data_IF_808079447436
#
_entry.id   IF_808079447436
#
_cell.length_a   1.000
_cell.length_b   1.000
_cell.length_c   1.000
_cell.angle_alpha   90.00
_cell.angle_beta   90.00
_cell.angle_gamma   90.00
#
_symmetry.space_group_name_H-M   'P 1'
#
loop_
_entity.id
_entity.type
_entity.pdbx_description
1 polymer ?
#
# COMPACT_ATOMS: atom_id res chain seq x y z
N UNK A 1 59.99 16.23 -53.69
CA UNK A 1 58.36 16.49 -53.08
C UNK A 1 58.08 16.30 -52.20
N UNK A 2 58.03 16.56 -50.87
CA UNK A 2 58.08 16.31 -49.68
C UNK A 2 56.46 16.61 -49.32
N UNK A 3 55.78 15.03 -48.35
CA UNK A 3 54.19 14.93 -48.07
C UNK A 3 54.34 15.11 -46.69
N UNK A 4 54.28 15.82 -45.93
CA UNK A 4 53.72 15.71 -44.59
C UNK A 4 52.53 15.29 -43.81
N UNK A 5 52.55 14.04 -43.67
CA UNK A 5 51.27 13.27 -43.44
C UNK A 5 50.54 14.03 -42.15
N UNK A 6 49.72 14.79 -41.41
CA UNK A 6 50.19 15.46 -40.09
C UNK A 6 48.78 14.48 -39.68
N UNK A 7 49.32 13.45 -38.63
CA UNK A 7 48.61 12.82 -38.23
C UNK A 7 47.21 13.55 -36.78
N UNK A 8 46.01 13.91 -36.76
CA UNK A 8 45.44 14.60 -35.89
C UNK A 8 45.12 13.27 -34.90
N UNK A 9 45.06 12.93 -34.17
CA UNK A 9 44.67 12.28 -32.87
C UNK A 9 43.48 13.05 -32.25
N UNK A 10 42.36 12.07 -32.56
CA UNK A 10 41.12 13.05 -32.26
C UNK A 10 40.61 12.08 -30.72
N UNK A 11 41.07 12.49 -29.32
CA UNK A 11 40.59 12.16 -28.66
C UNK A 11 38.86 12.48 -28.56
N UNK A 12 38.62 11.10 -28.51
CA UNK A 12 37.00 10.58 -27.65
C UNK A 12 37.28 10.28 -26.28
N UNK A 13 36.80 11.64 -26.07
CA UNK A 13 36.25 11.53 -23.99
C UNK A 13 34.96 11.06 -24.36
N UNK A 14 35.13 10.05 -23.60
CA UNK A 14 33.65 9.22 -23.59
C UNK A 14 33.18 9.73 -22.20
N UNK A 15 31.90 10.79 -22.52
CA UNK A 15 31.42 11.02 -21.01
C UNK A 15 30.37 9.82 -20.78
N UNK A 16 30.81 8.89 -19.30
CA UNK A 16 29.89 8.14 -19.09
C UNK A 16 28.59 8.68 -18.59
N UNK A 17 27.76 9.15 -19.07
CA UNK A 17 26.07 9.54 -18.12
C UNK A 17 26.27 8.34 -17.67
N UNK A 18 26.26 8.83 -16.41
CA UNK A 18 25.59 8.03 -15.25
C UNK A 18 24.22 7.99 -15.08
N UNK A 19 23.82 7.59 -15.96
CA UNK A 19 21.72 7.38 -15.81
C UNK A 19 21.51 7.31 -14.18
N UNK A 20 21.89 7.83 -13.38
CA UNK A 20 20.87 7.54 -11.86
C UNK A 20 19.44 7.52 -12.17
N UNK A 21 19.04 5.84 -12.49
CA UNK A 21 17.74 5.63 -12.99
C UNK A 21 17.05 5.91 -11.25
N UNK A 22 16.28 6.70 -11.18
CA UNK A 22 15.70 7.05 -10.12
C UNK A 22 14.39 6.18 -10.11
N UNK A 23 14.91 5.46 -9.02
CA UNK A 23 13.57 4.18 -8.93
C UNK A 23 12.47 5.07 -8.44
N UNK A 24 11.87 5.77 -9.29
CA UNK A 24 10.03 5.51 -8.50
C UNK A 24 9.80 4.72 -8.16
N UNK A 25 9.19 4.74 -7.24
CA UNK A 25 8.38 3.95 -6.51
C UNK A 25 7.29 3.01 -7.27
N UNK A 26 7.72 1.78 -7.20
CA UNK A 26 6.57 1.23 -8.44
C UNK A 26 5.14 1.28 -8.03
N UNK A 27 4.99 1.96 -6.97
CA UNK A 27 3.46 1.57 -6.22
C UNK A 27 3.28 3.55 -5.75
N UNK A 28 3.88 4.22 -5.98
CA UNK A 28 3.58 5.39 -5.23
C UNK A 28 3.07 5.72 -3.84
N UNK A 29 2.12 6.67 -3.20
CA UNK A 29 2.32 6.57 -2.06
C UNK A 29 1.05 5.91 -1.72
N UNK A 30 1.05 4.56 -0.91
CA UNK A 30 0.20 4.63 -0.02
C UNK A 30 -0.23 4.77 1.28
N UNK A 31 -1.92 4.84 1.90
CA UNK A 31 -2.30 5.14 3.05
C UNK A 31 -2.75 3.52 3.23
N UNK A 32 -2.30 3.63 4.80
CA UNK A 32 -2.63 2.37 5.30
C UNK A 32 -3.21 2.60 6.84
N UNK A 33 -5.06 2.57 6.96
CA UNK A 33 -5.51 2.17 8.39
C UNK A 33 -4.75 1.68 8.99
N UNK A 34 -4.20 2.45 9.95
CA UNK A 34 -3.55 2.10 11.75
C UNK A 34 -4.77 2.09 12.74
N UNK A 35 -5.78 0.96 12.90
CA UNK A 35 -6.79 0.85 13.59
C UNK A 35 -6.17 0.43 15.06
N UNK A 36 -7.72 1.40 15.65
CA UNK A 36 -6.75 1.43 17.50
C UNK A 36 -6.78 0.18 18.31
N UNK A 37 -6.64 -0.66 17.74
CA UNK A 37 -6.63 -2.16 18.60
C UNK A 37 -5.57 -2.73 17.64
N UNK A 38 -4.85 -3.66 18.52
CA UNK A 38 -3.60 -4.55 18.92
C UNK A 38 -3.02 -5.23 16.97
N UNK A 39 -4.32 -5.82 16.88
CA UNK A 39 -3.74 -7.00 16.15
C UNK A 39 -3.90 -6.28 14.64
N UNK A 40 -4.75 -5.08 14.69
CA UNK A 40 -5.30 -4.34 13.11
C UNK A 40 -3.64 -3.42 12.96
N UNK A 41 -3.32 -3.11 14.13
CA UNK A 41 -2.46 -1.85 14.37
C UNK A 41 -1.04 -2.71 13.78
N UNK A 42 -0.78 -4.25 14.34
CA UNK A 42 0.30 -4.78 13.79
C UNK A 42 0.11 -5.17 12.72
N UNK A 43 -0.55 -5.37 11.48
CA UNK A 43 -0.69 -5.60 10.20
C UNK A 43 -0.75 -4.31 9.94
N UNK A 44 -1.24 -3.38 10.11
CA UNK A 44 -0.54 -2.25 9.33
C UNK A 44 0.81 -1.94 9.09
N UNK A 45 1.25 -2.34 10.35
CA UNK A 45 2.72 -1.98 10.40
C UNK A 45 3.36 -2.97 9.51
N UNK A 46 3.04 -4.52 9.46
CA UNK A 46 4.29 -5.25 9.25
C UNK A 46 3.17 -4.80 7.55
N UNK A 47 2.41 -4.37 7.05
CA UNK A 47 2.06 -3.72 5.24
C UNK A 47 3.05 -2.41 4.51
N UNK A 48 2.82 -1.79 6.05
CA UNK A 48 4.17 -0.80 5.93
C UNK A 48 5.57 -1.36 5.34
N UNK A 49 6.16 -1.83 6.58
CA UNK A 49 7.32 -2.59 6.44
C UNK A 49 7.83 -3.51 5.20
N UNK A 50 6.54 -4.44 4.54
CA UNK A 50 6.81 -4.93 3.37
C UNK A 50 6.75 -3.92 2.11
N UNK A 51 5.79 -3.32 1.93
CA UNK A 51 5.25 -1.97 0.69
C UNK A 51 6.83 -1.23 0.83
N UNK A 52 6.90 -0.73 2.10
CA UNK A 52 8.51 0.02 1.93
C UNK A 52 9.89 -0.58 1.09
N UNK A 53 10.10 -2.00 1.94
CA UNK A 53 10.56 -2.63 1.36
C UNK A 53 10.68 -2.67 -0.32
N UNK A 54 9.28 -3.02 -1.00
CA UNK A 54 9.34 -2.93 -2.54
C UNK A 54 9.29 -2.05 -2.98
N UNK A 55 9.74 -0.27 -2.31
CA UNK A 55 9.90 0.78 -3.01
C UNK A 55 8.94 1.44 -2.94
N UNK A 56 7.45 1.40 -2.06
CA UNK A 56 6.85 2.50 -1.65
C UNK A 56 6.37 3.37 -0.95
N UNK A 57 6.28 4.68 -1.01
CA UNK A 57 5.81 5.40 0.37
C UNK A 57 4.47 5.39 0.87
N UNK A 58 4.99 4.94 1.95
CA UNK A 58 3.72 4.06 3.21
C UNK A 58 3.73 5.04 3.87
N UNK A 59 2.65 5.91 4.36
CA UNK A 59 1.69 6.59 5.60
C UNK A 59 0.68 5.43 6.05
N UNK A 60 0.89 5.69 7.81
CA UNK A 60 -0.09 5.07 8.51
C UNK A 60 -1.43 6.52 8.67
N UNK A 61 -2.61 5.93 8.78
CA UNK A 61 -3.42 7.11 9.24
C UNK A 61 -4.14 6.67 10.12
N UNK A 62 -4.16 7.45 11.44
CA UNK A 62 -4.95 6.52 12.97
C UNK A 62 -6.37 5.88 12.38
N UNK A 63 -7.03 5.47 13.04
CA UNK A 63 -8.59 4.72 11.96
C UNK A 63 -9.22 3.99 13.20
N UNK A 64 -10.40 3.51 13.08
CA UNK A 64 -11.44 3.16 13.64
C UNK A 64 -12.11 2.58 12.74
N UNK A 65 -12.96 1.18 12.94
CA UNK A 65 -13.59 0.69 12.24
C UNK A 65 -14.62 1.65 11.09
N UNK A 66 -15.81 2.20 11.50
CA UNK A 66 -16.67 3.37 11.01
C UNK A 66 -16.47 4.08 10.58
N UNK A 67 -15.61 5.21 11.04
CA UNK A 67 -14.65 6.57 10.46
C UNK A 67 -13.78 5.90 9.32
N UNK A 68 -13.34 4.61 9.65
CA UNK A 68 -12.42 4.73 8.75
C UNK A 68 -13.24 4.05 7.58
N UNK A 69 -13.78 2.90 7.41
CA UNK A 69 -14.79 2.74 6.61
C UNK A 69 -15.32 3.63 5.52
N UNK A 70 -16.36 4.68 6.43
CA UNK A 70 -16.92 5.51 6.03
C UNK A 70 -15.95 6.69 5.07
N UNK A 71 -14.71 6.73 5.22
CA UNK A 71 -13.93 7.64 4.60
C UNK A 71 -13.12 6.74 3.55
N UNK A 72 -12.92 5.50 3.48
CA UNK A 72 -12.99 4.69 2.36
C UNK A 72 -13.82 4.93 1.35
N UNK A 73 -15.45 4.59 2.04
CA UNK A 73 -16.10 4.45 0.75
C UNK A 73 -16.51 5.95 0.37
N UNK A 74 -16.36 6.94 1.03
CA UNK A 74 -16.56 8.02 0.44
C UNK A 74 -15.49 8.93 -0.72
N UNK A 75 -14.41 8.95 -0.18
CA UNK A 75 -13.41 9.60 0.05
C UNK A 75 -12.30 8.49 -1.19
N UNK A 76 -12.32 7.45 -0.73
CA UNK A 76 -11.00 6.27 -0.91
C UNK A 76 -10.02 6.64 -0.36
N UNK A 77 -9.95 7.16 0.41
CA UNK A 77 -8.55 7.23 1.76
C UNK A 77 -9.12 6.41 2.99
N UNK A 78 -8.16 6.11 3.66
CA UNK A 78 -6.77 5.23 3.39
C UNK A 78 -7.14 4.35 2.26
N UNK A 79 -5.99 4.01 1.63
CA UNK A 79 -6.10 2.76 0.21
C UNK A 79 -6.32 1.52 1.02
N UNK A 80 -6.01 1.07 1.99
CA UNK A 80 -5.60 -0.35 2.86
C UNK A 80 -6.58 -0.12 4.07
N UNK A 81 -7.20 -1.01 4.44
CA UNK A 81 -7.73 -1.64 5.80
C UNK A 81 -7.24 -3.31 5.93
N UNK A 82 -6.35 -3.42 6.76
CA UNK A 82 -5.74 -4.92 6.83
C UNK A 82 -6.64 -5.49 7.59
N UNK A 83 -7.62 -5.43 8.91
CA UNK A 83 -8.11 -5.66 9.42
C UNK A 83 -9.98 -4.85 9.66
N UNK A 84 -11.22 -5.47 9.28
CA UNK A 84 -12.42 -4.87 8.88
C UNK A 84 -13.30 -5.64 9.83
N UNK A 85 -13.69 -5.57 10.66
CA UNK A 85 -14.79 -6.28 11.45
C UNK A 85 -16.09 -6.13 10.46
N UNK A 86 -16.43 -6.52 9.78
CA UNK A 86 -17.65 -6.44 8.70
C UNK A 86 -19.09 -6.68 9.20
N UNK A 87 -19.13 -8.12 9.87
CA UNK A 87 -20.55 -8.42 10.73
C UNK A 87 -21.40 -6.87 11.25
N UNK A 88 -20.89 -6.15 11.98
CA UNK A 88 -21.87 -4.70 12.69
C UNK A 88 -22.05 -3.87 11.31
N UNK A 89 -21.87 -4.44 10.34
CA UNK A 89 -21.82 -3.32 8.77
C UNK A 89 -21.69 -3.66 7.38
N UNK A 90 -22.64 -5.01 7.58
CA UNK A 90 -21.94 -6.52 6.44
C UNK A 90 -22.80 -5.29 5.39
N UNK A 91 -24.31 -4.42 5.54
CA UNK A 91 -24.86 -4.13 4.41
C UNK A 91 -23.93 -3.06 3.81
N UNK A 92 -23.57 -1.94 4.54
CA UNK A 92 -22.99 -1.36 4.11
C UNK A 92 -21.44 -1.95 3.48
N UNK A 93 -21.23 -2.51 3.68
CA UNK A 93 -19.88 -3.50 2.60
C UNK A 93 -20.45 -3.46 1.57
N UNK A 94 -21.36 -4.52 1.57
CA UNK A 94 -21.81 -4.83 0.09
C UNK A 94 -22.34 -4.24 -0.91
N UNK A 95 -23.08 -2.87 0.02
CA UNK A 95 -23.33 -2.15 -1.00
C UNK A 95 -22.02 -1.15 -1.52
N UNK A 96 -21.06 -1.13 -0.57
CA UNK A 96 -20.40 -0.19 -1.18
C UNK A 96 -19.28 -1.01 -2.34
N UNK A 97 -19.37 -2.41 -1.87
CA UNK A 97 -18.61 -3.58 -2.91
C UNK A 97 -19.19 -3.68 -4.20
N UNK A 98 -20.91 -3.32 -4.22
CA UNK A 98 -21.60 -3.72 -5.41
C UNK A 98 -21.50 -2.64 -6.39
N UNK A 99 -21.42 -1.28 -5.57
CA UNK A 99 -20.80 -0.08 -6.15
C UNK A 99 -19.75 0.02 -6.79
N UNK A 100 -18.94 -0.99 -6.48
CA UNK A 100 -17.48 -0.96 -7.09
C UNK A 100 -16.28 0.41 -6.23
N UNK A 101 -17.19 1.00 -5.00
CA UNK A 101 -15.95 1.43 -4.21
C UNK A 101 -14.99 1.13 -3.32
N UNK A 102 -15.44 -0.06 -2.97
CA UNK A 102 -14.10 -1.26 -2.35
C UNK A 102 -14.06 -2.31 -2.81
N UNK A 103 -12.73 -3.00 -2.69
CA UNK A 103 -12.67 -4.47 -3.00
C UNK A 103 -11.95 -4.78 -1.77
N UNK A 104 -12.86 -6.00 -1.14
CA UNK A 104 -12.64 -7.35 -0.16
C UNK A 104 -11.83 -7.96 -1.12
N UNK A 105 -10.56 -8.60 -0.35
CA UNK A 105 -9.57 -9.66 -0.93
C UNK A 105 -10.34 -10.69 0.26
N UNK A 106 -10.74 -11.68 -0.48
CA UNK A 106 -11.18 -13.09 0.41
C UNK A 106 -10.08 -13.65 0.62
N UNK A 107 -8.78 -13.35 0.58
CA UNK A 107 -7.58 -14.47 1.12
C UNK A 107 -7.51 -14.30 2.40
N UNK A 108 -8.47 -14.29 3.45
CA UNK A 108 -8.35 -13.80 4.84
C UNK A 108 -7.31 -14.66 5.45
N UNK A 109 -6.37 -13.97 5.85
CA UNK A 109 -5.23 -14.96 7.00
C UNK A 109 -5.87 -15.68 8.08
N UNK A 110 -6.78 -15.41 8.36
CA UNK A 110 -7.26 -15.94 9.98
C UNK A 110 -9.07 -16.05 9.42
N UNK A 111 -9.65 -17.49 9.85
CA UNK A 111 -11.10 -17.52 9.94
C UNK A 111 -11.44 -18.23 10.72
N UNK A 112 -13.06 -17.87 11.16
CA UNK A 112 -13.52 -19.03 12.29
C UNK A 112 -13.65 -18.69 13.64
N UNK A 113 -13.42 -17.13 13.95
CA UNK A 113 -14.28 -16.01 14.83
C UNK A 113 -15.14 -15.49 14.57
N UNK A 114 -16.52 -16.11 15.02
CA UNK A 114 -17.41 -15.24 14.76
C UNK A 114 -17.81 -14.40 16.03
N UNK A 115 -18.28 -13.05 15.49
CA UNK A 115 -18.79 -11.80 16.15
C UNK A 115 -19.99 -12.25 16.81
N UNK A 116 -20.24 -12.07 18.46
CA UNK A 116 -21.59 -12.49 18.75
C UNK A 116 -21.44 -12.12 20.40
N UNK A 117 -22.95 -12.68 21.05
CA UNK A 117 -22.93 -12.47 22.62
C UNK A 117 -22.48 -13.55 23.09
N UNK A 118 -21.56 -13.48 24.03
CA UNK A 118 -20.66 -14.77 24.63
C UNK A 118 -21.43 -14.38 25.92
N UNK A 119 -22.14 -15.40 26.89
CA UNK A 119 -22.42 -16.21 28.25
C UNK A 119 -21.34 -17.02 28.80
N UNK A 120 -21.12 -16.97 30.32
CA UNK A 120 -20.87 -18.06 30.86
C UNK A 120 -21.96 -18.75 31.08
N UNK A 121 -21.57 -20.40 30.97
CA UNK A 121 -22.23 -21.40 30.80
C UNK A 121 -22.64 -21.65 32.67
N UNK A 122 -24.12 -21.13 32.39
CA UNK A 122 -24.81 -21.70 33.94
C UNK A 122 -24.50 -23.12 34.61
#
# INVERSE_FOLDING_TARGET
MNIKFSTKVFGAVAAAFLLSTTSNAACGKITIADMNWASASMMAHVDKAILTAMGCEVELVAGSTMPTFTSMNETGQPDVAPEVWANAMQDLVDSAVGAGRLHIDNAAPMTGLGEGWWVLPH
#
